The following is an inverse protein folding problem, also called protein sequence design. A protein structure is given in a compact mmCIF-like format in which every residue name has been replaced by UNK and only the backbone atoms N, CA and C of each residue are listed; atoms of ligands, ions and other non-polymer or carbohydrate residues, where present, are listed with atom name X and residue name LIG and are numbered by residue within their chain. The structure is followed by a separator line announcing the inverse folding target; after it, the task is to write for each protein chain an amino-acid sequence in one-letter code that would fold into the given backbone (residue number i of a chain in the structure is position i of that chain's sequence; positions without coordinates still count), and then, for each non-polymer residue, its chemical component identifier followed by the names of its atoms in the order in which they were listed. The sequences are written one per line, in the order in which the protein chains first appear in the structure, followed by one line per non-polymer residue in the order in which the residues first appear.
data_IF_660406838145
#
_entry.id   IF_660406838145
#
_cell.length_a   1.000
_cell.length_b   1.000
_cell.length_c   1.000
_cell.angle_alpha   90.00
_cell.angle_beta   90.00
_cell.angle_gamma   90.00
#
_symmetry.space_group_name_H-M   'P 1'
#
loop_
_entity.id
_entity.type
_entity.pdbx_description
1 polymer ?
#
# COMPACT_ATOMS: atom_id res chain seq x y z
N UNK A 1 5.72 -4.37 0.69
CA UNK A 1 5.00 -4.78 2.24
C UNK A 1 4.26 -5.30 2.07
N UNK A 2 2.78 -4.61 1.72
CA UNK A 2 1.36 -4.60 1.50
C UNK A 2 0.80 -5.27 1.20
N UNK A 3 1.25 -5.30 -0.45
CA UNK A 3 0.73 -6.51 -1.15
C UNK A 3 1.39 -8.12 -0.87
N UNK A 4 2.96 -8.00 -0.71
CA UNK A 4 3.18 -9.24 -0.32
C UNK A 4 2.58 -10.23 1.25
N UNK A 5 2.01 -9.29 1.92
CA UNK A 5 1.55 -9.42 3.07
C UNK A 5 0.17 -9.75 3.19
N UNK A 6 -0.46 -9.37 2.45
CA UNK A 6 -1.87 -8.95 1.83
C UNK A 6 -2.20 -10.47 0.95
N UNK A 7 -1.64 -10.99 0.40
CA UNK A 7 -1.57 -12.17 -0.87
C UNK A 7 -1.20 -13.15 0.50
N UNK A 8 -1.16 -13.53 1.68
CA UNK A 8 -0.69 -14.40 2.40
C UNK A 8 -1.97 -15.54 2.57
N UNK A 9 -1.80 -16.96 3.14
CA UNK A 9 -2.80 -17.91 3.12
C UNK A 9 -3.95 -17.27 4.14
N UNK A 10 -3.37 -16.76 5.34
CA UNK A 10 -4.06 -15.73 6.32
C UNK A 10 -4.69 -14.44 5.92
N UNK A 11 -4.67 -14.21 4.88
CA UNK A 11 -5.15 -12.73 4.44
C UNK A 11 -5.84 -12.86 3.32
N UNK A 12 -5.71 -12.60 2.14
CA UNK A 12 -6.39 -12.71 0.83
C UNK A 12 -6.21 -14.44 -0.24
N UNK A 13 -5.37 -15.13 0.31
CA UNK A 13 -4.84 -15.83 -0.59
C UNK A 13 -4.88 -15.76 -1.73
N UNK A 14 -4.12 -14.74 -1.92
CA UNK A 14 -4.05 -14.82 -3.63
C UNK A 14 -2.83 -15.63 -4.39
N UNK A 15 -3.20 -16.38 -5.29
CA UNK A 15 -2.26 -17.44 -6.01
C UNK A 15 -1.28 -16.31 -7.23
N UNK A 16 -2.30 -15.21 -7.34
CA UNK A 16 -1.68 -14.31 -8.60
C UNK A 16 -1.80 -12.78 -7.98
N UNK A 17 -0.14 -11.97 -8.39
CA UNK A 17 -0.44 -11.02 -8.92
C UNK A 17 0.48 -10.08 -9.58
N UNK A 18 -0.06 -9.12 -10.33
CA UNK A 18 0.07 -8.61 -11.38
C UNK A 18 0.77 -9.95 -12.47
N UNK A 19 -0.21 -10.79 -12.74
CA UNK A 19 0.07 -11.99 -13.71
C UNK A 19 0.79 -12.93 -13.40
N UNK A 20 1.52 -12.40 -12.19
CA UNK A 20 2.84 -13.86 -11.82
C UNK A 20 2.68 -14.28 -10.42
N UNK A 21 3.68 -15.60 -10.18
CA UNK A 21 2.44 -16.06 -8.68
C UNK A 21 3.39 -14.99 -7.74
N UNK A 22 2.31 -15.19 -6.79
CA UNK A 22 2.63 -14.54 -5.28
C UNK A 22 4.03 -15.11 -4.93
N UNK A 23 4.31 -14.21 -4.09
CA UNK A 23 5.96 -14.14 -2.75
C UNK A 23 5.38 -15.78 -2.44
N UNK A 24 4.62 -16.05 -1.39
CA UNK A 24 4.25 -17.14 -0.69
C UNK A 24 4.39 -18.39 -1.89
N UNK A 25 3.53 -18.70 -3.07
CA UNK A 25 3.21 -19.38 -3.69
C UNK A 25 4.39 -19.96 -4.58
N UNK A 26 5.36 -18.61 -4.82
CA UNK A 26 7.01 -18.88 -5.11
C UNK A 26 7.85 -19.31 -4.34
N UNK A 27 8.13 -19.04 -2.80
CA UNK A 27 9.32 -18.82 -1.75
C UNK A 27 8.35 -19.46 -0.66
N UNK A 28 7.13 -19.66 -1.02
CA UNK A 28 6.34 -20.07 0.56
C UNK A 28 6.40 -18.88 1.66
N UNK A 29 5.21 -19.24 2.68
CA UNK A 29 4.93 -18.43 3.84
C UNK A 29 5.76 -17.24 4.47
N UNK A 30 6.92 -18.17 5.25
CA UNK A 30 7.42 -17.92 5.65
C UNK A 30 8.79 -17.08 5.32
N UNK A 31 8.88 -17.18 3.80
CA UNK A 31 9.69 -15.94 2.93
C UNK A 31 8.93 -14.89 2.53
N UNK A 32 7.55 -14.98 2.78
CA UNK A 32 6.43 -13.71 2.19
C UNK A 32 6.89 -13.06 3.22
N UNK A 33 6.58 -13.52 4.36
CA UNK A 33 6.56 -12.79 5.69
C UNK A 33 7.56 -12.15 5.79
N UNK A 34 9.27 -12.61 6.07
CA UNK A 34 10.49 -12.01 5.99
C UNK A 34 10.72 -10.69 4.95
N UNK A 35 10.38 -11.43 3.89
CA UNK A 35 10.29 -10.44 2.51
C UNK A 35 9.24 -9.10 2.92
N UNK A 36 8.30 -9.41 3.16
CA UNK A 36 7.45 -7.56 3.48
C UNK A 36 8.21 -7.21 5.10
N UNK A 37 8.54 -7.55 5.82
CA UNK A 37 9.47 -7.02 7.03
C UNK A 37 10.65 -6.22 6.45
N UNK A 38 11.59 -7.26 5.67
CA UNK A 38 12.51 -6.59 5.11
C UNK A 38 12.46 -5.46 4.10
N UNK A 39 11.15 -4.97 3.51
CA UNK A 39 11.31 -4.10 2.80
C UNK A 39 10.16 -2.82 3.02
N UNK A 40 9.65 -3.30 4.31
CA UNK A 40 9.39 -2.27 5.83
C UNK A 40 10.98 -1.60 6.09
N UNK A 41 11.94 -2.22 6.50
CA UNK A 41 12.81 -1.95 7.08
C UNK A 41 14.12 -1.20 6.16
N UNK A 42 13.72 -1.58 4.71
CA UNK A 42 14.26 -1.00 4.09
C UNK A 42 14.15 0.28 3.79
N UNK A 43 12.49 0.98 3.48
CA UNK A 43 12.29 1.94 2.99
C UNK A 43 12.58 3.09 4.24
N UNK A 44 12.51 2.65 5.67
CA UNK A 44 13.11 3.56 6.44
C UNK A 44 14.69 3.88 6.19
N UNK A 45 15.65 2.34 5.83
CA UNK A 45 17.04 2.69 5.92
C UNK A 45 17.49 3.97 4.36
N UNK A 46 16.32 3.49 3.88
CA UNK A 46 16.60 4.32 1.89
C UNK A 46 16.35 6.10 2.47
N UNK A 47 15.36 6.02 3.21
CA UNK A 47 15.39 7.63 3.83
C UNK A 47 16.49 8.50 4.65
N UNK A 48 16.89 7.35 5.31
CA UNK A 48 18.06 7.29 6.16
C UNK A 48 19.46 7.44 5.56
N UNK A 49 19.62 6.98 4.90
CA UNK A 49 20.66 7.03 3.53
C UNK A 49 20.82 8.36 2.84
N UNK A 50 19.69 8.76 2.46
CA UNK A 50 19.47 10.43 2.12
C UNK A 50 19.84 11.10 3.00
N UNK A 51 19.47 11.50 3.67
CA UNK A 51 19.25 12.01 5.35
C UNK A 51 20.98 12.40 4.90
N UNK A 52 21.85 11.35 5.59
CA UNK A 52 23.70 11.45 5.81
C UNK A 52 24.29 11.95 4.31
N UNK A 53 23.82 11.79 3.24
CA UNK A 53 24.52 12.41 1.60
C UNK A 53 23.92 13.96 1.55
N UNK A 54 22.98 14.47 2.06
CA UNK A 54 22.61 15.78 1.67
C UNK A 54 22.90 16.68 2.54
N UNK A 55 23.56 16.29 3.41
CA UNK A 55 23.54 17.60 4.85
C UNK A 55 22.39 18.04 5.74
N UNK A 56 22.50 19.30 6.80
CA UNK A 56 21.66 19.27 7.67
C UNK A 56 20.21 19.98 6.96
N UNK A 57 19.59 20.27 6.04
CA UNK A 57 18.48 20.05 4.94
C UNK A 57 18.20 19.06 4.42
N UNK A 58 18.85 18.07 4.58
CA UNK A 58 18.40 16.93 3.40
C UNK A 58 17.70 15.76 4.87
N UNK A 59 18.67 15.95 6.04
CA UNK A 59 18.32 14.94 7.54
C UNK A 59 17.10 15.74 7.97
N UNK A 60 16.75 17.09 7.73
CA UNK A 60 15.70 17.56 8.30
C UNK A 60 14.21 17.29 7.62
N UNK A 61 14.39 17.11 5.91
CA UNK A 61 13.78 16.58 5.28
C UNK A 61 13.27 14.75 5.56
N UNK A 62 14.02 14.12 5.41
CA UNK A 62 13.99 12.72 5.53
C UNK A 62 13.52 12.42 6.97
N UNK A 63 13.88 13.08 8.35
CA UNK A 63 13.44 13.18 9.31
C UNK A 63 11.43 12.91 9.71
N UNK A 64 11.06 14.44 8.60
CA UNK A 64 9.65 14.55 8.93
C UNK A 64 8.98 13.42 7.80
N UNK A 65 9.95 12.63 6.17
CA UNK A 65 9.08 11.82 5.82
C UNK A 65 9.28 11.05 6.60
N UNK A 66 10.56 10.48 7.43
CA UNK A 66 10.36 9.11 8.52
C UNK A 66 8.93 9.16 9.14
N UNK A 67 8.94 10.38 10.01
CA UNK A 67 7.54 10.64 10.61
C UNK A 67 6.20 10.56 10.11
N UNK A 68 5.85 10.80 9.01
CA UNK A 68 4.63 10.95 7.87
C UNK A 68 5.15 9.32 7.58
N UNK A 69 5.77 8.69 7.06
CA UNK A 69 5.98 7.10 6.74
C UNK A 69 5.62 6.13 8.24
N UNK A 70 5.85 6.81 9.31
CA UNK A 70 5.72 6.09 10.49
C UNK A 70 4.31 6.19 10.93
N UNK A 71 3.63 7.01 10.98
CA UNK A 71 2.32 7.48 10.86
C UNK A 71 1.59 6.80 9.93
N UNK A 72 1.96 6.67 8.50
CA UNK A 72 1.14 5.33 7.62
C UNK A 72 1.27 4.17 7.98
N UNK A 73 2.11 3.47 8.47
CA UNK A 73 2.03 2.35 8.95
C UNK A 73 1.94 1.88 10.05
N UNK A 74 1.41 2.46 10.82
CA UNK A 74 1.14 2.40 12.32
C UNK A 74 -0.39 1.69 12.36
N UNK A 75 -0.83 1.12 13.46
CA UNK A 75 -1.82 0.79 13.99
C UNK A 75 -3.21 1.32 13.66
N UNK A 76 -3.23 2.79 14.07
CA UNK A 76 -3.91 3.65 13.42
C UNK A 76 -4.16 3.92 11.68
N UNK A 77 -3.64 3.77 10.95
CA UNK A 77 -2.88 3.34 9.45
C UNK A 77 -3.24 2.78 8.90
N UNK A 78 -2.51 2.16 7.97
CA UNK A 78 -2.30 0.77 7.46
C UNK A 78 -3.14 -0.33 7.55
N UNK A 79 -3.02 -0.08 9.25
CA UNK A 79 -3.51 -1.59 9.96
C UNK A 79 -4.97 -1.28 10.66
N UNK A 80 -5.61 -0.24 10.74
CA UNK A 80 -6.52 0.12 11.23
C UNK A 80 -8.14 -0.14 10.45
N UNK A 81 -7.48 0.07 9.04
CA UNK A 81 -8.48 -0.41 7.79
C UNK A 81 -8.43 -2.13 7.56
N UNK A 82 -8.06 -2.76 8.90
CA UNK A 82 -8.53 -3.95 8.93
C UNK A 82 -9.55 -4.91 9.96
N UNK A 83 -9.84 -3.50 10.72
CA UNK A 83 -10.19 -4.24 12.03
C UNK A 83 -12.19 -3.68 11.83
N UNK A 84 -12.54 -2.81 11.24
CA UNK A 84 -14.10 -2.50 11.20
C UNK A 84 -15.16 -2.97 9.91
N UNK A 85 -16.22 -3.38 10.87
CA UNK A 85 -17.18 -4.15 10.38
C UNK A 85 -18.00 -2.99 8.90
N UNK A 86 -18.68 -3.65 8.10
CA UNK A 86 -19.94 -2.56 6.74
C UNK A 86 -20.08 -1.62 7.04
N UNK A 87 -20.23 -0.94 8.15
CA UNK A 87 -20.46 0.57 8.06
C UNK A 87 -19.26 1.36 7.90
N UNK A 88 -18.15 0.77 7.76
CA UNK A 88 -16.94 1.36 7.53
C UNK A 88 -16.27 1.42 6.34
N UNK A 89 -16.99 1.25 5.32
CA UNK A 89 -16.47 0.72 3.88
C UNK A 89 -15.83 2.28 3.57
N UNK A 90 -16.09 3.26 3.64
CA UNK A 90 -15.48 4.54 3.54
C UNK A 90 -13.96 4.45 4.39
N UNK A 91 -14.12 4.05 5.97
CA UNK A 91 -12.87 4.02 6.51
C UNK A 91 -12.31 2.70 6.20
N UNK A 92 -12.16 1.99 5.50
CA UNK A 92 -11.83 1.04 5.42
C UNK A 92 -11.08 1.20 4.06
N UNK A 93 -11.48 1.66 2.95
CA UNK A 93 -11.09 2.70 1.63
C UNK A 93 -10.16 4.14 1.95
N UNK A 94 -10.14 4.52 2.85
CA UNK A 94 -9.75 5.45 3.62
C UNK A 94 -8.36 5.06 3.79
N UNK A 95 -8.28 4.17 4.64
CA UNK A 95 -6.82 3.77 5.49
C UNK A 95 -5.59 2.75 4.69
N UNK A 96 -6.23 1.58 4.07
CA UNK A 96 -5.49 0.76 3.29
C UNK A 96 -5.01 1.93 1.58
N UNK A 97 -5.68 1.86 0.57
CA UNK A 97 -5.07 2.17 -0.66
C UNK A 97 -4.78 3.86 -0.34
N UNK A 98 -5.79 4.57 0.17
CA UNK A 98 -5.35 6.55 -0.17
C UNK A 98 -4.08 6.65 0.91
N UNK A 99 -3.59 5.97 1.73
CA UNK A 99 -2.71 6.27 2.72
C UNK A 99 -1.51 6.20 2.65
N UNK A 100 -1.19 4.88 1.42
CA UNK A 100 -0.16 4.83 1.23
C UNK A 100 -0.20 6.01 -0.07
N UNK A 101 -0.87 6.10 -1.08
CA UNK A 101 -0.42 7.12 -2.02
C UNK A 101 -0.73 8.55 -1.56
N UNK A 102 -1.11 8.89 -0.65
CA UNK A 102 -0.76 9.91 0.63
C UNK A 102 0.47 10.60 0.76
N UNK A 103 0.87 9.37 1.75
CA UNK A 103 2.42 9.13 1.98
C UNK A 103 3.60 9.55 0.96
N UNK A 104 3.33 8.70 0.23
CA UNK A 104 4.12 9.10 -0.98
C UNK A 104 4.22 10.53 -1.64
N UNK A 105 3.22 10.68 -1.72
CA UNK A 105 2.92 12.56 -2.28
C UNK A 105 3.47 13.00 -1.53
N UNK A 106 3.73 13.07 0.18
CA UNK A 106 3.79 14.06 1.36
C UNK A 106 5.43 13.91 1.15
N UNK A 107 5.58 12.48 1.28
CA UNK A 107 7.09 12.59 1.62
C UNK A 107 8.00 13.26 0.10
N UNK A 108 7.45 12.59 -1.05
CA UNK A 108 8.05 13.69 -2.36
C UNK A 108 7.88 15.34 -1.83
N UNK A 109 6.66 15.73 -1.99
CA UNK A 109 6.80 17.49 -1.53
C UNK A 109 7.91 17.73 -0.11
N UNK A 110 8.22 16.78 0.65
CA UNK A 110 8.82 17.67 1.73
C UNK A 110 10.47 17.55 1.07
N UNK A 111 10.35 15.96 0.46
CA UNK A 111 12.02 16.34 -0.02
C UNK A 111 12.36 16.98 -1.19
N UNK A 112 11.06 17.66 -2.01
CA UNK A 112 11.32 18.91 -3.22
C UNK A 112 11.47 20.23 -2.07
N UNK A 113 11.09 20.43 -1.08
CA UNK A 113 11.40 21.25 0.17
C UNK A 113 10.42 22.47 -0.07
N UNK A 114 8.99 21.58 -0.29
CA UNK A 114 7.99 22.55 -0.53
C UNK A 114 7.57 22.62 1.34
N UNK A 115 6.75 24.16 1.33
CA UNK A 115 6.83 24.85 2.32
C UNK A 115 5.54 24.09 3.23
N UNK A 116 4.95 23.99 4.26
CA UNK A 116 4.25 23.60 5.07
C UNK A 116 2.78 23.56 4.44
N UNK A 117 2.53 24.50 4.18
CA UNK A 117 1.26 25.01 3.18
C UNK A 117 1.04 24.09 2.22
N UNK A 118 1.90 23.79 1.35
CA UNK A 118 2.25 23.35 -0.05
C UNK A 118 1.91 21.73 0.38
N UNK A 119 2.59 21.07 1.66
CA UNK A 119 2.78 19.77 2.00
C UNK A 119 1.23 19.54 2.41
N UNK A 120 0.36 20.06 2.68
CA UNK A 120 -0.67 20.29 3.30
C UNK A 120 -2.04 20.19 1.88
N UNK A 121 -1.50 21.11 0.99
CA UNK A 121 -2.40 20.68 -0.08
C UNK A 121 -1.72 19.49 -1.14
N UNK A 122 -0.90 19.02 -0.60
CA UNK A 122 -0.56 17.99 -1.26
C UNK A 122 -1.22 16.67 -0.77
N UNK A 123 -1.13 16.96 0.46
CA UNK A 123 -1.88 15.72 1.42
C UNK A 123 -3.59 15.33 0.87
N UNK A 124 -3.89 17.10 0.86
CA UNK A 124 -6.12 16.91 0.54
C UNK A 124 -5.60 16.22 -0.83
N UNK A 125 -5.11 16.73 -1.95
CA UNK A 125 -5.31 16.64 -3.46
C UNK A 125 -4.68 15.03 -3.49
N UNK A 126 -4.04 14.09 -2.48
CA UNK A 126 -3.81 12.57 -2.81
C UNK A 126 -4.63 11.45 -1.95
N UNK A 127 -5.10 12.43 -0.86
CA UNK A 127 -6.47 11.62 -0.14
C UNK A 127 -7.35 11.65 -1.13
N UNK A 128 -8.08 12.66 -2.26
CA UNK A 128 -8.61 12.64 -3.21
C UNK A 128 -8.37 11.54 -3.93
N UNK A 129 -7.38 11.87 -4.94
CA UNK A 129 -6.95 10.46 -5.90
C UNK A 129 -6.84 9.42 -5.19
N UNK A 130 -6.43 9.34 -4.09
CA UNK A 130 -6.75 7.59 -3.54
C UNK A 130 -8.36 7.03 -3.30
N UNK A 131 -8.72 7.71 -3.49
CA UNK A 131 -10.26 7.68 -2.96
C UNK A 131 -11.13 7.28 -4.02
N UNK A 132 -10.30 8.33 -5.10
CA UNK A 132 -10.56 8.13 -6.50
C UNK A 132 -10.31 6.93 -7.64
N UNK A 133 -9.40 6.38 -7.11
CA UNK A 133 -8.05 5.17 -7.44
C UNK A 133 -8.77 4.11 -6.56
N UNK A 134 -9.31 3.68 -5.53
CA UNK A 134 -10.31 2.85 -4.71
C UNK A 134 -11.51 2.83 -5.51
N UNK A 135 -12.46 3.52 -6.13
CA UNK A 135 -13.88 3.65 -6.30
C UNK A 135 -13.41 3.34 -7.65
N UNK A 136 -12.40 3.75 -8.76
CA UNK A 136 -12.31 3.09 -10.10
C UNK A 136 -11.90 1.22 -10.03
N UNK A 137 -11.10 1.14 -9.02
CA UNK A 137 -10.77 -0.41 -8.57
C UNK A 137 -11.97 -1.45 -8.46
N UNK A 138 -12.72 -0.72 -7.79
CA UNK A 138 -13.94 -1.24 -7.17
C UNK A 138 -15.03 -1.42 -8.26
N UNK A 139 -14.87 -0.92 -9.22
CA UNK A 139 -15.64 -0.81 -10.06
C UNK A 139 -15.68 -1.98 -11.49
N UNK A 140 -13.76 -1.70 -11.69
CA UNK A 140 -13.30 -2.54 -12.43
C UNK A 140 -13.34 -4.29 -11.73
N UNK A 141 -13.24 -4.44 -10.62
CA UNK A 141 -13.50 -5.48 -10.21
C UNK A 141 -15.00 -6.30 -10.48
N UNK A 142 -15.57 -5.37 -10.31
CA UNK A 142 -17.56 -5.97 -10.37
C UNK A 142 -17.59 -6.06 -11.92
N UNK A 143 -16.67 -5.30 -13.11
CA UNK A 143 -16.97 -5.64 -14.39
C UNK A 143 -16.58 -7.07 -15.35
N UNK A 144 -15.81 -7.14 -14.00
CA UNK A 144 -14.94 -8.52 -15.15
C UNK A 144 -15.24 -9.63 -13.99
N UNK A 145 -16.29 -9.49 -13.15
CA UNK A 145 -16.83 -10.51 -12.30
C UNK A 145 -18.13 -11.31 -13.15
N UNK A 146 -18.48 -10.90 -14.56
CA UNK A 146 -20.03 -10.84 -15.37
C UNK A 146 -18.86 -10.96 -16.82
N UNK A 147 -18.17 -11.39 -16.59
CA UNK A 147 -17.46 -11.65 -18.50
C UNK A 147 -16.33 -12.85 -17.87
N UNK A 148 -16.72 -13.90 -17.41
CA UNK A 148 -16.06 -15.02 -17.37
C UNK A 148 -16.32 -16.88 -17.40
N UNK A 149 -18.08 -16.21 -17.52
CA UNK A 149 -18.19 -17.81 -17.81
C UNK A 149 -18.81 -18.39 -19.41
N UNK A 150 -17.31 -18.91 -19.89
CA UNK A 150 -17.60 -19.43 -21.40
C UNK A 150 -15.80 -19.45 -21.65
N UNK A 151 -15.90 -20.75 -21.18
CA UNK A 151 -14.98 -21.70 -22.19
C UNK A 151 -13.64 -22.37 -21.15
N UNK A 152 -14.15 -23.69 -20.88
CA UNK A 152 -13.70 -25.26 -20.32
C UNK A 152 -14.09 -25.94 -20.21
N UNK A 153 -15.01 -26.74 -20.77
CA UNK A 153 -15.57 -28.19 -20.54
C UNK A 153 -14.45 -29.07 -20.31
N UNK A 154 -14.70 -30.26 -19.46
CA UNK A 154 -13.98 -31.43 -19.14
C UNK A 154 -13.38 -31.83 -17.66
N UNK A 155 -13.23 -32.69 -17.05
CA UNK A 155 -14.70 -33.43 -17.27
C UNK A 155 -14.58 -34.02 -15.78
N UNK A 156 -16.20 -34.43 -14.67
CA UNK A 156 -16.50 -35.17 -13.57
C UNK A 156 -16.28 -36.43 -14.05
N UNK A 157 -15.22 -36.90 -13.03
CA UNK A 157 -15.20 -38.42 -12.73
C UNK A 157 -14.86 -38.49 -11.44
N UNK A 158 -15.34 -39.41 -10.58
CA UNK A 158 -15.86 -40.22 -9.62
C UNK A 158 -15.43 -39.66 -8.29
#
# INVERSE_FOLDING_TARGET
MSLIHDDLPCMDEDALRRGRPTNHVAFGEAMAVLAGDALLAFAFQHLADHALRGGRAWTERAMRAVAELGAAVRSEGLVAGREVGLDALEYIHVNKTSKLLEVAAVCGAIYGGASAEEVERVREYARCVGLLFQVVDDIRDEDVGGAGEDGGEGPRKR
#
